data_IF_852820054123
#
_entry.id   IF_852820054123
#
_cell.length_a   1.000
_cell.length_b   1.000
_cell.length_c   1.000
_cell.angle_alpha   90.00
_cell.angle_beta   90.00
_cell.angle_gamma   90.00
#
_symmetry.space_group_name_H-M   'P 1'
#
loop_
_entity.id
_entity.type
_entity.pdbx_description
1 polymer ?
#
# COMPACT_ATOMS: atom_id res chain seq x y z
N UNK A 1 -64.61 69.62 11.06
CA UNK A 1 -63.24 68.98 11.15
C UNK A 1 -63.81 67.59 10.47
N UNK A 2 -62.84 67.49 9.59
CA UNK A 2 -62.50 66.46 8.51
C UNK A 2 -61.69 65.47 9.10
N UNK A 3 -61.82 64.32 8.98
CA UNK A 3 -61.22 62.94 9.04
C UNK A 3 -60.45 62.75 7.93
N UNK A 4 -59.41 62.47 7.49
CA UNK A 4 -58.67 61.67 6.11
C UNK A 4 -58.47 60.53 6.69
N UNK A 5 -59.27 59.12 6.23
CA UNK A 5 -58.85 57.63 6.55
C UNK A 5 -57.56 57.81 5.01
N UNK A 6 -56.46 57.43 5.01
CA UNK A 6 -55.96 56.88 4.31
C UNK A 6 -55.84 55.47 4.18
N UNK A 7 -55.99 55.17 2.78
CA UNK A 7 -55.87 53.56 2.35
C UNK A 7 -54.36 52.87 1.89
N UNK A 8 -53.86 52.25 2.67
CA UNK A 8 -52.60 51.96 1.86
C UNK A 8 -52.70 50.58 1.43
N UNK A 9 -52.89 50.50 -0.17
CA UNK A 9 -52.64 49.48 -0.53
C UNK A 9 -51.40 48.31 -0.68
N UNK A 10 -51.36 47.22 0.66
CA UNK A 10 -50.25 46.76 0.70
C UNK A 10 -50.38 45.04 -0.66
N UNK A 11 -49.73 45.65 -1.97
CA UNK A 11 -49.46 44.67 -2.83
C UNK A 11 -48.79 43.73 -2.51
N UNK A 12 -49.43 42.27 -2.56
CA UNK A 12 -48.57 41.21 -1.97
C UNK A 12 -48.32 40.22 -3.52
N UNK A 13 -47.03 40.62 -3.77
CA UNK A 13 -46.04 39.98 -4.95
C UNK A 13 -45.77 38.57 -4.69
N UNK A 14 -46.74 37.73 -5.17
CA UNK A 14 -46.59 36.30 -4.99
C UNK A 14 -45.64 35.84 -6.09
N UNK A 15 -44.25 35.52 -5.70
CA UNK A 15 -43.30 34.94 -6.30
C UNK A 15 -43.47 33.86 -6.06
N UNK A 16 -44.02 33.29 -7.78
CA UNK A 16 -44.17 31.76 -8.16
C UNK A 16 -42.29 31.19 -8.35
N UNK A 17 -42.10 30.38 -7.61
CA UNK A 17 -41.02 29.28 -8.00
C UNK A 17 -41.01 28.63 -8.24
N UNK A 18 -40.82 28.87 -9.83
CA UNK A 18 -40.74 28.19 -11.06
C UNK A 18 -39.66 26.43 -10.29
N UNK A 19 -40.03 25.20 -10.29
CA UNK A 19 -39.17 24.45 -9.86
C UNK A 19 -38.18 24.49 -11.19
N UNK A 20 -36.75 24.26 -11.21
CA UNK A 20 -36.05 24.24 -11.91
C UNK A 20 -36.21 22.75 -11.87
N UNK A 21 -36.34 22.01 -13.61
CA UNK A 21 -36.70 20.65 -13.74
C UNK A 21 -35.20 20.37 -14.19
N UNK A 22 -34.22 19.45 -12.90
CA UNK A 22 -33.50 18.62 -13.02
C UNK A 22 -33.07 18.24 -14.16
N UNK A 23 -32.53 18.85 -15.01
CA UNK A 23 -32.41 17.67 -16.83
C UNK A 23 -32.06 16.24 -16.24
N UNK A 24 -32.84 15.37 -16.40
CA UNK A 24 -32.40 14.00 -16.07
C UNK A 24 -31.23 13.82 -17.07
N UNK A 25 -30.17 13.11 -16.46
CA UNK A 25 -28.86 12.97 -16.90
C UNK A 25 -29.53 11.79 -18.29
N UNK A 26 -28.58 11.36 -19.05
CA UNK A 26 -28.79 10.44 -20.21
C UNK A 26 -28.63 9.26 -19.27
N UNK A 27 -29.52 7.89 -19.42
CA UNK A 27 -29.53 6.95 -19.08
C UNK A 27 -27.60 6.34 -19.30
N UNK A 28 -27.40 5.77 -17.86
CA UNK A 28 -25.83 5.21 -18.11
C UNK A 28 -26.10 4.08 -16.89
N UNK A 29 -25.27 3.25 -17.44
CA UNK A 29 -24.77 1.97 -16.44
C UNK A 29 -23.66 2.18 -16.20
N UNK A 30 -23.18 1.85 -14.63
CA UNK A 30 -21.66 1.96 -13.83
C UNK A 30 -21.34 0.84 -13.42
N UNK A 31 -20.37 0.06 -13.21
CA UNK A 31 -19.97 -1.16 -13.12
C UNK A 31 -18.63 -0.75 -12.42
N UNK A 32 -18.17 -1.66 -11.62
CA UNK A 32 -16.59 -2.32 -11.68
C UNK A 32 -16.03 -3.19 -11.70
N UNK A 33 -14.79 -3.32 -12.28
CA UNK A 33 -14.54 -5.29 -12.98
C UNK A 33 -13.04 -5.15 -12.27
N UNK A 34 -12.86 -6.38 -11.47
CA UNK A 34 -11.46 -6.88 -11.09
C UNK A 34 -10.85 -7.79 -12.08
N UNK A 35 -9.49 -7.86 -12.14
CA UNK A 35 -8.86 -8.83 -12.66
C UNK A 35 -7.81 -9.40 -11.83
N UNK A 36 -7.66 -10.48 -11.90
CA UNK A 36 -6.41 -11.44 -10.88
C UNK A 36 -5.74 -12.15 -12.01
N UNK A 37 -3.83 -11.93 -11.59
CA UNK A 37 -3.18 -12.68 -12.62
C UNK A 37 -2.13 -13.22 -11.24
N UNK A 38 -2.28 -14.65 -11.03
CA UNK A 38 -1.18 -15.51 -10.67
C UNK A 38 0.31 -15.67 -11.14
N UNK A 39 1.14 -15.79 -10.16
CA UNK A 39 2.61 -15.88 -11.13
C UNK A 39 3.59 -16.32 -10.12
N UNK A 40 4.70 -17.23 -10.50
CA UNK A 40 5.94 -17.31 -9.69
C UNK A 40 6.56 -16.48 -9.21
N UNK A 41 6.91 -15.94 -8.09
CA UNK A 41 8.15 -15.19 -8.28
C UNK A 41 9.29 -15.34 -8.43
N UNK A 42 10.31 -14.44 -8.87
CA UNK A 42 11.79 -14.68 -9.04
C UNK A 42 12.42 -13.73 -8.59
N UNK A 43 11.91 -12.61 -7.47
CA UNK A 43 12.44 -11.72 -6.73
C UNK A 43 12.56 -12.06 -4.86
N UNK A 44 12.86 -11.75 -4.40
CA UNK A 44 13.07 -11.85 -2.78
C UNK A 44 13.22 -10.34 -2.51
N UNK A 45 12.63 -9.72 -1.72
CA UNK A 45 12.98 -8.59 -0.61
C UNK A 45 12.72 -8.79 0.45
N UNK A 46 14.37 -8.78 1.22
CA UNK A 46 14.47 -8.78 3.06
C UNK A 46 14.94 -7.72 3.61
N UNK A 47 13.77 -7.41 4.02
CA UNK A 47 13.42 -5.98 5.07
C UNK A 47 14.33 -6.17 6.51
N UNK A 48 15.12 -5.34 7.09
CA UNK A 48 15.46 -5.93 8.48
C UNK A 48 15.85 -4.54 9.09
N UNK A 49 16.02 -4.18 10.46
CA UNK A 49 16.83 -3.21 11.40
C UNK A 49 17.92 -3.52 12.05
N UNK A 50 18.53 -2.66 12.64
CA UNK A 50 19.43 -2.42 13.26
C UNK A 50 19.29 -1.50 14.21
N UNK A 51 19.05 -2.05 15.45
CA UNK A 51 18.32 -0.53 16.76
C UNK A 51 19.73 -0.93 17.78
N UNK A 52 20.41 -0.12 18.45
CA UNK A 52 20.99 0.68 19.02
C UNK A 52 20.39 1.57 20.11
N UNK A 53 20.78 1.04 21.16
CA UNK A 53 20.33 1.96 22.29
C UNK A 53 21.65 2.45 23.22
N UNK A 54 21.29 3.41 23.42
CA UNK A 54 22.14 4.01 24.74
C UNK A 54 22.19 5.29 25.35
N UNK A 55 22.71 5.90 26.75
CA UNK A 55 22.36 7.09 27.18
C UNK A 55 22.76 8.45 26.33
N UNK A 56 23.72 8.34 25.12
CA UNK A 56 23.70 9.37 24.49
C UNK A 56 23.29 9.22 22.96
N UNK A 57 22.82 10.13 22.17
CA UNK A 57 22.67 9.94 20.45
C UNK A 57 24.01 9.68 20.05
N UNK A 58 25.21 10.14 20.08
CA UNK A 58 26.40 10.02 19.79
C UNK A 58 26.73 8.45 19.78
N UNK A 59 26.62 7.98 21.16
CA UNK A 59 27.10 6.44 21.43
C UNK A 59 25.85 5.55 20.75
N UNK A 60 24.66 5.54 20.66
CA UNK A 60 24.00 5.12 20.15
C UNK A 60 24.49 4.68 18.43
N UNK A 61 24.41 5.91 18.19
CA UNK A 61 24.60 6.07 16.28
C UNK A 61 26.27 5.34 16.59
N UNK A 62 27.09 5.49 16.96
CA UNK A 62 28.72 5.16 16.96
C UNK A 62 28.68 3.68 16.53
N UNK A 63 27.32 2.51 17.90
CA UNK A 63 27.30 1.00 18.02
C UNK A 63 26.33 0.92 16.76
N UNK A 64 25.21 1.55 16.37
CA UNK A 64 24.54 1.15 14.94
C UNK A 64 25.68 1.35 14.02
N UNK A 65 26.23 2.29 13.76
CA UNK A 65 27.40 2.02 12.51
C UNK A 65 28.57 1.01 12.56
N UNK A 66 28.65 0.49 14.11
CA UNK A 66 29.52 -0.77 13.89
C UNK A 66 28.84 -1.94 13.53
N UNK A 67 27.86 -2.49 14.36
CA UNK A 67 26.75 -3.32 13.94
C UNK A 67 26.21 -3.04 12.41
N UNK A 68 26.35 -2.14 11.72
CA UNK A 68 26.22 -1.95 10.39
C UNK A 68 27.22 -2.28 9.43
N UNK A 69 28.66 -2.05 9.54
CA UNK A 69 29.96 -2.59 9.11
C UNK A 69 29.60 -4.09 9.36
N UNK A 70 29.49 -4.66 10.19
CA UNK A 70 29.51 -6.20 10.04
C UNK A 70 28.34 -6.58 9.28
N UNK A 71 27.27 -6.21 9.56
CA UNK A 71 26.48 -6.49 8.06
C UNK A 71 26.49 -6.32 7.22
N UNK A 72 27.12 -5.59 6.76
CA UNK A 72 27.96 -5.46 5.58
C UNK A 72 28.89 -6.26 4.79
N UNK A 73 29.84 -6.64 5.71
CA UNK A 73 30.85 -7.52 5.35
C UNK A 73 30.49 -8.96 5.33
N UNK A 74 28.99 -9.67 6.09
CA UNK A 74 28.57 -10.61 6.19
C UNK A 74 27.74 -10.93 4.63
N UNK A 75 27.42 -9.96 4.75
CA UNK A 75 26.60 -10.17 3.18
C UNK A 75 27.63 -9.91 1.80
N UNK A 76 28.61 -9.43 1.66
CA UNK A 76 29.15 -9.70 1.35
C UNK A 76 30.39 -10.68 1.10
N UNK A 77 30.62 -11.62 2.63
CA UNK A 77 30.90 -12.71 2.08
C UNK A 77 30.16 -13.67 1.57
N UNK A 78 28.55 -13.73 1.60
CA UNK A 78 27.72 -14.41 0.43
C UNK A 78 27.40 -13.72 -0.60
N UNK A 79 28.11 -12.74 -1.20
CA UNK A 79 28.13 -11.91 -2.41
C UNK A 79 27.33 -10.97 -2.71
N UNK A 80 26.72 -10.22 -1.75
CA UNK A 80 25.78 -9.15 -1.53
C UNK A 80 27.19 -8.10 -1.84
N UNK A 81 27.30 -6.82 -2.63
CA UNK A 81 28.02 -5.91 -2.75
C UNK A 81 27.49 -4.59 -2.05
N UNK A 82 27.79 -4.07 -1.10
CA UNK A 82 27.15 -2.83 -0.44
C UNK A 82 26.52 -2.38 -1.35
N UNK A 83 26.63 -1.99 -2.59
CA UNK A 83 25.82 -0.81 -3.56
C UNK A 83 24.39 -1.60 -3.32
N UNK A 84 24.32 -2.99 -3.46
CA UNK A 84 23.22 -3.97 -3.54
C UNK A 84 21.97 -3.74 -2.12
N UNK A 85 22.85 -3.37 -1.12
CA UNK A 85 22.28 -2.84 0.40
C UNK A 85 21.76 -1.26 0.99
N UNK A 86 20.57 -1.44 0.47
CA UNK A 86 19.67 -0.04 0.16
C UNK A 86 19.02 0.08 1.93
N UNK A 87 19.39 1.28 2.35
CA UNK A 87 19.22 2.12 3.78
C UNK A 87 17.57 2.35 3.20
N UNK A 88 16.87 1.91 4.10
CA UNK A 88 15.53 2.09 3.34
C UNK A 88 15.14 3.55 4.67
N UNK A 89 15.55 3.29 5.85
CA UNK A 89 15.48 4.65 6.71
C UNK A 89 16.81 4.31 7.90
N UNK A 90 17.06 5.69 8.34
CA UNK A 90 18.06 6.01 9.55
C UNK A 90 17.53 7.21 10.68
N UNK A 91 17.58 6.72 11.68
CA UNK A 91 17.21 8.22 12.12
C UNK A 91 17.63 7.90 14.09
N UNK A 92 17.62 8.89 14.88
CA UNK A 92 17.87 8.78 16.35
C UNK A 92 16.61 9.48 16.84
N UNK A 93 15.92 8.31 17.62
CA UNK A 93 15.24 8.77 18.50
C UNK A 93 15.38 8.96 19.70
N UNK A 94 14.54 9.38 20.67
CA UNK A 94 14.75 10.09 21.86
C UNK A 94 13.74 8.74 22.54
N UNK A 95 14.15 8.50 23.54
CA UNK A 95 13.57 7.38 24.21
C UNK A 95 12.84 8.00 25.74
N UNK A 96 11.84 7.84 26.03
CA UNK A 96 11.63 8.42 27.70
C UNK A 96 10.83 7.46 28.33
N UNK A 97 10.80 7.56 29.49
CA UNK A 97 10.64 6.31 30.60
C UNK A 97 8.66 6.38 30.47
N UNK A 98 8.34 5.11 31.43
CA UNK A 98 6.51 5.48 31.46
C UNK A 98 5.84 6.65 31.51
N UNK A 99 4.70 6.74 31.21
CA UNK A 99 3.90 7.91 31.17
C UNK A 99 3.58 7.64 32.74
N UNK A 100 3.78 8.99 33.47
CA UNK A 100 3.32 9.42 34.92
C UNK A 100 2.37 10.45 34.67
N UNK A 101 1.16 10.22 35.58
CA UNK A 101 0.12 11.39 35.10
C UNK A 101 0.86 12.37 35.79
N UNK A 102 0.50 13.96 35.62
CA UNK A 102 1.15 15.07 36.06
C UNK A 102 2.26 15.15 35.94
N UNK A 103 3.51 14.73 35.30
CA UNK A 103 4.85 14.82 35.15
C UNK A 103 5.21 14.79 33.38
N UNK A 104 6.25 15.32 33.47
CA UNK A 104 6.94 15.60 31.50
C UNK A 104 7.61 14.33 32.19
N UNK A 105 7.33 12.95 30.60
CA UNK A 105 8.25 12.30 30.19
C UNK A 105 9.64 12.25 30.59
N UNK A 106 10.21 11.56 31.08
CA UNK A 106 12.43 11.23 31.32
C UNK A 106 12.86 11.05 30.24
N UNK A 107 13.67 11.47 29.62
CA UNK A 107 14.55 11.37 29.05
C UNK A 107 15.47 9.87 29.97
N UNK A 108 15.41 8.49 28.84
CA UNK A 108 15.45 7.44 29.37
C UNK A 108 17.10 6.87 28.40
N UNK A 109 17.06 7.60 27.27
CA UNK A 109 18.01 7.14 26.63
C UNK A 109 17.75 6.91 24.83
N UNK A 110 18.70 6.95 24.03
CA UNK A 110 18.66 7.14 22.33
C UNK A 110 18.67 6.10 21.85
N UNK A 111 17.28 6.23 20.93
CA UNK A 111 17.69 4.68 19.86
C UNK A 111 18.14 5.21 18.19
N UNK A 112 19.39 4.81 18.10
CA UNK A 112 19.50 4.81 16.59
C UNK A 112 19.12 3.70 16.05
N UNK A 113 18.07 4.02 14.91
CA UNK A 113 17.38 2.86 13.70
C UNK A 113 18.03 2.93 12.39
N UNK A 114 18.46 2.05 12.07
CA UNK A 114 18.88 1.37 10.46
C UNK A 114 18.01 0.39 10.58
N UNK A 115 17.28 0.82 8.86
CA UNK A 115 16.33 0.16 8.20
C UNK A 115 16.85 0.13 7.09
N UNK A 116 17.46 -1.41 6.80
CA UNK A 116 17.88 -1.73 5.20
C UNK A 116 17.10 -2.76 4.78
N UNK A 117 17.65 -2.93 3.30
CA UNK A 117 16.73 -3.85 2.23
C UNK A 117 17.80 -4.47 1.74
N UNK A 118 17.65 -5.25 1.31
CA UNK A 118 18.53 -6.45 0.11
C UNK A 118 17.92 -6.90 -0.72
N UNK A 119 17.40 -7.09 -1.88
CA UNK A 119 16.91 -7.74 -3.29
C UNK A 119 17.70 -8.54 -3.75
N UNK A 120 17.37 -9.95 -3.67
CA UNK A 120 17.84 -10.79 -4.56
C UNK A 120 16.92 -11.73 -5.65
N UNK A 121 17.43 -12.55 -7.11
CA UNK A 121 16.95 -12.64 -7.72
C UNK A 121 17.16 -14.19 -7.40
N UNK A 122 17.96 -14.87 -6.58
CA UNK A 122 17.56 -15.76 -6.37
C UNK A 122 17.11 -16.48 -4.88
N UNK A 123 15.71 -16.88 -4.94
CA UNK A 123 15.08 -16.80 -3.72
C UNK A 123 15.72 -17.61 -2.64
N UNK A 124 16.54 -18.87 -3.29
CA UNK A 124 17.06 -19.57 -2.21
C UNK A 124 17.80 -18.63 -1.45
N UNK A 125 18.38 -17.71 -1.94
CA UNK A 125 19.74 -16.71 -0.51
C UNK A 125 18.19 -15.97 0.26
N UNK A 126 16.96 -15.58 0.04
CA UNK A 126 16.89 -14.50 1.21
C UNK A 126 16.97 -15.84 2.90
N UNK A 127 17.07 -17.16 3.10
CA UNK A 127 17.74 -17.37 4.18
C UNK A 127 18.86 -17.52 4.67
N UNK A 128 19.74 -17.46 3.86
CA UNK A 128 21.09 -17.09 3.72
C UNK A 128 21.19 -15.25 4.21
N UNK A 129 20.50 -14.54 3.64
CA UNK A 129 20.79 -12.79 4.45
C UNK A 129 20.04 -13.08 5.57
N UNK A 130 19.22 -13.38 6.08
CA UNK A 130 18.75 -13.27 7.29
C UNK A 130 19.43 -14.45 8.26
N UNK A 131 20.23 -15.07 7.96
CA UNK A 131 20.92 -15.79 8.65
C UNK A 131 22.52 -15.03 8.72
N UNK A 132 22.95 -14.34 7.79
CA UNK A 132 24.59 -13.60 8.17
C UNK A 132 24.00 -12.68 8.41
N UNK A 133 22.76 -11.54 8.60
CA UNK A 133 22.62 -10.43 9.31
C UNK A 133 22.25 -10.62 10.60
N UNK A 134 21.63 -11.68 10.94
CA UNK A 134 21.33 -12.21 12.80
C UNK A 134 22.75 -12.58 13.28
N UNK A 135 23.09 -13.13 12.45
CA UNK A 135 24.63 -13.55 12.91
C UNK A 135 25.90 -12.30 13.24
N UNK A 136 25.38 -11.22 12.50
CA UNK A 136 26.33 -9.99 12.22
C UNK A 136 25.90 -8.98 13.37
N UNK A 137 24.46 -9.49 14.25
CA UNK A 137 24.24 -8.31 15.61
C UNK A 137 22.85 -7.39 14.93
N UNK A 138 22.31 -7.96 14.06
CA UNK A 138 21.11 -7.18 13.32
C UNK A 138 19.71 -7.33 14.57
N UNK A 139 19.21 -6.06 14.72
CA UNK A 139 18.05 -6.66 15.79
C UNK A 139 17.15 -7.25 15.19
N UNK A 140 16.11 -7.29 13.92
CA UNK A 140 15.22 -7.26 13.96
C UNK A 140 14.80 -7.61 12.27
N UNK A 141 14.47 -8.71 12.26
CA UNK A 141 14.34 -9.04 10.55
C UNK A 141 12.51 -8.22 10.13
N UNK A 142 12.22 -7.47 9.78
CA UNK A 142 11.29 -6.44 9.44
C UNK A 142 10.32 -7.51 8.46
N UNK A 143 10.74 -8.28 7.81
CA UNK A 143 10.31 -9.28 6.97
C UNK A 143 10.52 -9.50 5.48
N UNK A 144 10.27 -10.41 4.86
CA UNK A 144 10.50 -11.10 3.45
C UNK A 144 9.19 -10.25 2.41
N UNK A 145 9.65 -10.04 1.34
CA UNK A 145 8.38 -9.58 0.75
C UNK A 145 9.14 -10.58 -1.05
N UNK A 146 7.67 -11.57 -1.51
CA UNK A 146 8.65 -11.96 -2.92
C UNK A 146 7.47 -11.16 -3.87
N UNK A 147 8.02 -10.81 -5.19
CA UNK A 147 8.14 -10.30 -6.44
C UNK A 147 8.13 -10.88 -7.12
N UNK A 148 7.61 -9.95 -8.11
CA UNK A 148 7.94 -10.60 -9.87
C UNK A 148 9.25 -9.60 -10.79
N UNK A 149 9.76 -9.60 -11.89
CA UNK A 149 10.84 -8.71 -12.28
C UNK A 149 9.56 -8.52 -13.52
N UNK A 150 8.80 -8.86 -13.40
CA UNK A 150 7.91 -8.58 -14.56
C UNK A 150 6.34 -7.97 -13.79
N UNK A 151 6.16 -7.75 -12.93
CA UNK A 151 5.06 -6.83 -12.19
C UNK A 151 4.37 -5.83 -12.94
N UNK A 152 5.45 -5.12 -13.89
CA UNK A 152 4.35 -4.36 -14.66
C UNK A 152 3.79 -5.14 -15.74
N UNK A 153 4.41 -5.97 -16.72
CA UNK A 153 3.97 -7.17 -17.23
C UNK A 153 2.11 -7.46 -16.83
N UNK A 154 2.81 -8.25 -15.43
CA UNK A 154 1.32 -8.96 -14.75
C UNK A 154 0.05 -7.77 -14.44
N UNK A 155 0.61 -6.79 -13.82
CA UNK A 155 -0.43 -5.94 -13.54
C UNK A 155 -1.14 -5.18 -15.28
N UNK A 156 -0.44 -5.27 -16.23
CA UNK A 156 -1.45 -4.54 -17.84
C UNK A 156 -2.14 -6.12 -17.91
N UNK A 157 -1.48 -7.02 -17.92
CA UNK A 157 -2.55 -8.07 -17.84
C UNK A 157 -4.13 -8.40 -17.06
N UNK A 158 -3.61 -8.23 -15.48
CA UNK A 158 -4.94 -7.87 -14.46
C UNK A 158 -5.45 -7.19 -14.81
N UNK A 159 -5.13 -6.18 -15.46
CA UNK A 159 -5.71 -4.54 -15.93
C UNK A 159 -7.09 -4.95 -17.07
N UNK A 160 -6.38 -5.84 -18.13
CA UNK A 160 -7.29 -5.92 -19.49
C UNK A 160 -8.03 -7.32 -18.74
N UNK A 161 -7.99 -7.93 -17.85
CA UNK A 161 -9.21 -8.86 -17.56
C UNK A 161 -10.23 -8.07 -16.60
N UNK A 162 -9.45 -6.94 -15.71
CA UNK A 162 -10.66 -6.51 -15.30
C UNK A 162 -11.26 -5.26 -16.07
N UNK A 163 -10.88 -4.70 -16.99
CA UNK A 163 -11.77 -4.10 -18.18
C UNK A 163 -12.57 -5.13 -19.21
N UNK A 164 -12.43 -6.12 -19.35
CA UNK A 164 -12.70 -7.33 -19.66
C UNK A 164 -14.59 -7.89 -18.98
N UNK A 165 -14.26 -7.92 -17.67
CA UNK A 165 -15.35 -8.39 -16.60
C UNK A 165 -16.30 -6.87 -16.81
N UNK A 166 -15.25 -5.62 -16.09
CA UNK A 166 -16.69 -4.51 -16.30
C UNK A 166 -17.60 -4.37 -17.27
N UNK A 167 -16.68 -4.57 -18.92
CA UNK A 167 -17.46 -4.56 -19.86
C UNK A 167 -18.18 -5.93 -19.69
N UNK A 168 -18.35 -7.10 -19.93
CA UNK A 168 -18.65 -7.88 -19.65
C UNK A 168 -20.55 -8.00 -18.46
N UNK A 169 -20.13 -7.23 -17.26
CA UNK A 169 -21.37 -7.05 -16.35
C UNK A 169 -22.28 -5.84 -16.62
N UNK A 170 -21.51 -4.53 -17.15
CA UNK A 170 -22.30 -3.34 -18.10
C UNK A 170 -22.67 -4.33 -19.36
N UNK A 171 -22.94 -4.92 -19.84
CA UNK A 171 -23.87 -5.34 -20.81
C UNK A 171 -24.90 -6.50 -20.51
N UNK A 172 -24.57 -7.31 -19.37
CA UNK A 172 -25.55 -8.08 -18.45
C UNK A 172 -26.52 -6.97 -17.99
N UNK A 173 -25.90 -6.18 -17.35
CA UNK A 173 -26.75 -5.32 -16.84
C UNK A 173 -27.67 -4.82 -17.58
N UNK A 174 -27.49 -4.31 -18.78
CA UNK A 174 -27.55 -3.60 -20.16
C UNK A 174 -29.10 -4.34 -21.01
N UNK A 175 -28.54 -5.68 -20.78
CA UNK A 175 -29.61 -6.76 -21.24
C UNK A 175 -31.19 -6.92 -19.99
N UNK A 176 -30.81 -6.90 -19.07
CA UNK A 176 -31.55 -6.94 -17.85
C UNK A 176 -32.46 -5.85 -17.87
N UNK A 177 -32.26 -4.53 -18.38
CA UNK A 177 -32.84 -3.34 -18.14
C UNK A 177 -33.74 -3.38 -19.29
N UNK A 178 -33.76 -4.23 -20.43
CA UNK A 178 -34.47 -4.36 -21.61
C UNK A 178 -33.75 -3.88 -22.71
N UNK A 179 -32.18 -3.22 -23.10
CA UNK A 179 -31.60 -2.40 -23.59
C UNK A 179 -30.31 -3.17 -23.82
N UNK A 180 -29.29 -2.05 -24.84
CA UNK A 180 -28.03 -2.45 -24.82
C UNK A 180 -26.82 -1.85 -24.51
N UNK A 181 -25.45 -2.01 -24.35
CA UNK A 181 -24.29 -1.37 -24.06
C UNK A 181 -24.21 -0.43 -25.26
N UNK A 182 -24.33 0.80 -24.73
CA UNK A 182 -23.71 1.81 -25.82
C UNK A 182 -22.08 2.26 -25.58
N UNK A 183 -21.75 3.39 -26.22
CA UNK A 183 -20.31 3.49 -25.85
C UNK A 183 -19.81 4.18 -24.58
N UNK A 184 -18.64 3.84 -24.16
CA UNK A 184 -17.72 3.83 -23.23
C UNK A 184 -17.66 5.31 -23.01
N UNK A 185 -18.03 6.31 -21.52
CA UNK A 185 -18.18 7.33 -21.39
C UNK A 185 -16.87 7.95 -20.34
N UNK A 186 -17.16 6.75 -19.84
CA UNK A 186 -15.51 6.86 -19.17
C UNK A 186 -14.98 5.69 -18.24
N UNK A 187 -13.62 5.64 -18.39
CA UNK A 187 -12.88 4.12 -17.71
C UNK A 187 -11.77 5.36 -16.82
N UNK A 188 -11.95 4.64 -15.35
CA UNK A 188 -10.97 5.24 -14.31
C UNK A 188 -10.55 3.40 -13.45
N UNK A 189 -8.67 3.74 -13.73
CA UNK A 189 -8.67 2.82 -11.97
C UNK A 189 -8.84 3.92 -10.68
N UNK A 190 -9.76 3.27 -10.06
CA UNK A 190 -9.84 4.01 -8.44
C UNK A 190 -8.39 4.24 -7.80
N UNK A 191 -8.39 5.02 -7.36
CA UNK A 191 -7.05 5.99 -6.67
C UNK A 191 -6.82 4.76 -5.84
N UNK A 192 -5.51 4.66 -5.30
CA UNK A 192 -5.16 3.50 -4.58
C UNK A 192 -5.12 1.96 -4.77
N UNK A 193 -4.94 1.59 -5.41
CA UNK A 193 -4.39 0.01 -5.60
C UNK A 193 -3.12 -0.10 -4.82
N UNK A 194 -3.49 -0.37 -3.40
CA UNK A 194 -2.64 -0.73 -2.66
C UNK A 194 -2.37 -2.22 -2.51
N UNK A 195 -0.83 -2.25 -3.45
CA UNK A 195 -0.57 -4.01 -3.79
C UNK A 195 -0.43 -4.56 -2.04
N UNK A 196 -1.47 -5.20 -2.02
CA UNK A 196 -1.13 -6.16 -0.39
C UNK A 196 -0.56 -7.43 -1.28
N UNK A 197 0.93 -7.98 -1.01
CA UNK A 197 1.08 -9.42 -1.09
C UNK A 197 0.21 -10.18 0.20
N UNK A 198 -0.46 -10.96 -0.65
CA UNK A 198 -0.56 -11.58 0.23
C UNK A 198 -0.12 -12.44 1.34
N UNK A 199 0.38 -11.76 2.15
CA UNK A 199 1.19 -12.35 3.74
C UNK A 199 0.70 -13.79 3.63
N UNK A 200 0.88 -14.43 3.32
CA UNK A 200 1.21 -15.68 4.17
C UNK A 200 2.48 -16.17 4.28
N UNK A 201 2.96 -16.04 5.69
CA UNK A 201 3.86 -16.17 6.88
C UNK A 201 3.61 -17.54 7.56
N UNK A 202 3.97 -18.49 6.93
CA UNK A 202 4.05 -19.65 7.85
C UNK A 202 5.56 -19.96 8.08
N UNK A 203 6.31 -19.47 9.16
CA UNK A 203 7.51 -19.48 9.77
C UNK A 203 6.98 -20.92 10.34
N UNK A 204 7.61 -21.56 9.61
CA UNK A 204 8.05 -22.40 10.15
C UNK A 204 9.22 -22.89 11.69
N UNK A 205 9.35 -22.16 12.45
CA UNK A 205 10.19 -22.39 13.62
C UNK A 205 10.29 -23.86 13.52
N UNK A 206 11.69 -24.58 13.02
CA UNK A 206 12.47 -25.39 13.10
C UNK A 206 13.76 -24.84 13.93
N UNK A 207 14.36 -26.12 14.82
CA UNK A 207 15.50 -26.26 15.47
C UNK A 207 16.84 -25.34 14.54
N UNK A 208 17.71 -25.59 15.66
CA UNK A 208 18.84 -24.47 15.48
C UNK A 208 20.10 -25.15 14.81
N UNK A 209 19.62 -25.86 13.66
CA UNK A 209 20.84 -26.78 13.02
C UNK A 209 20.48 -26.83 11.86
N UNK A 210 19.77 -26.17 10.91
CA UNK A 210 19.54 -25.99 9.78
C UNK A 210 19.15 -24.59 8.81
N UNK A 211 19.46 -24.37 8.15
CA UNK A 211 19.33 -22.90 7.33
C UNK A 211 18.54 -22.41 7.44
N UNK A 212 18.01 -21.07 7.67
CA UNK A 212 16.36 -20.69 7.81
C UNK A 212 15.65 -20.95 6.16
N UNK A 213 14.86 -21.80 6.18
CA UNK A 213 13.71 -22.01 5.18
C UNK A 213 12.77 -21.56 4.90
N UNK A 214 12.85 -20.88 3.72
CA UNK A 214 11.65 -20.37 3.83
C UNK A 214 11.18 -20.55 1.97
N UNK A 215 10.03 -20.71 2.26
CA UNK A 215 9.34 -21.55 0.64
C UNK A 215 8.56 -20.41 0.35
N UNK A 216 8.88 -19.58 -1.03
CA UNK A 216 8.46 -18.68 -1.72
C UNK A 216 6.98 -19.20 -2.54
N UNK A 217 5.82 -18.79 -2.13
CA UNK A 217 4.37 -18.67 -3.00
C UNK A 217 3.74 -18.12 -4.27
N UNK A 218 2.94 -18.63 -4.77
CA UNK A 218 2.58 -17.69 -5.98
C UNK A 218 2.16 -16.30 -5.45
N UNK A 219 2.22 -15.10 -6.20
CA UNK A 219 2.04 -13.88 -6.51
C UNK A 219 0.51 -13.66 -6.77
N UNK A 220 0.02 -12.99 -6.15
CA UNK A 220 -1.37 -12.45 -6.92
C UNK A 220 -1.63 -10.91 -7.13
N UNK A 221 -1.60 -10.69 -8.08
CA UNK A 221 -1.40 -9.31 -9.14
C UNK A 221 -3.11 -9.63 -9.59
N UNK A 222 -3.93 -7.84 -8.35
CA UNK A 222 -5.17 -7.50 -8.83
C UNK A 222 -5.54 -6.03 -9.19
N UNK A 223 -5.39 -6.03 -10.28
CA UNK A 223 -6.29 -4.75 -10.83
C UNK A 223 -7.85 -4.32 -10.60
N UNK A 224 -8.24 -3.34 -10.45
CA UNK A 224 -9.32 -3.34 -10.48
C UNK A 224 -9.57 -1.77 -10.99
N UNK A 225 -10.57 -1.91 -12.63
CA UNK A 225 -11.45 -0.93 -12.57
C UNK A 225 -12.87 -0.39 -12.60
N UNK A 226 -13.06 1.11 -12.87
CA UNK A 226 -14.58 1.65 -12.88
C UNK A 226 -14.59 1.85 -14.37
N UNK A 227 -15.87 1.83 -14.50
CA UNK A 227 -16.69 2.42 -15.74
C UNK A 227 -17.71 2.78 -16.15
N UNK A 228 -18.05 3.35 -16.90
CA UNK A 228 -19.49 4.02 -17.03
C UNK A 228 -19.61 4.02 -18.71
N UNK A 229 -20.99 3.92 -19.10
CA UNK A 229 -21.04 3.63 -20.20
C UNK A 229 -23.25 3.88 -20.64
N UNK A 230 -23.19 4.60 -21.76
CA UNK A 230 -24.10 5.16 -22.45
C UNK A 230 -25.43 3.69 -22.35
N UNK A 231 -26.35 3.69 -21.34
CA UNK A 231 -27.18 2.78 -21.79
C UNK A 231 -28.68 3.45 -23.11
N UNK A 232 -28.73 2.60 -24.21
CA UNK A 232 -29.19 2.54 -25.13
C UNK A 232 -30.48 1.92 -25.12
N UNK A 233 -31.74 2.11 -24.87
CA UNK A 233 -33.32 1.27 -25.34
C UNK A 233 -33.16 0.49 -26.49
#
# INVERSE_FOLDING_TARGET
>A
MAKLFSATAFCLAALIAIPAVAKAGEPQISTSGSGTVLASPDRAQVDFSIISRAKRSEEASSVNAAVSGKVYRKLEEIGFARETVYTVHYGVNTEYGPFVAGKRPEVTGFAAVHRMRVLTGDLRMAGKIIDAVMDAGAAEIDGITFTSSKMDSLRQAALEIAVRNAIGDAGAMARAAGGSLGELIELATPEAQHYFPMESMALKSRSFDEATSIVAQEISVTATVAGRWRFVE
#
